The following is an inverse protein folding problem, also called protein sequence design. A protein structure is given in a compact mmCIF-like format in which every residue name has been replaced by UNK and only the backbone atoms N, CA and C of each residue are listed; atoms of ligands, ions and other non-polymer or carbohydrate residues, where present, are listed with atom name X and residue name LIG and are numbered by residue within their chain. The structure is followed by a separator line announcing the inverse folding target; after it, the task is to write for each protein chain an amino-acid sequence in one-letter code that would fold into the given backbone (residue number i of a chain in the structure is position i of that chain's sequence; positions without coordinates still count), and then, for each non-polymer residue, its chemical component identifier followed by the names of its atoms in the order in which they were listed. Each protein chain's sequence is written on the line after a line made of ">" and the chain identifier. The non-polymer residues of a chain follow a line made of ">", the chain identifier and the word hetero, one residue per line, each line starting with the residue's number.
data_IF_610830182218
#
_entry.id   IF_610830182218
#
_cell.length_a   1.000
_cell.length_b   1.000
_cell.length_c   1.000
_cell.angle_alpha   90.00
_cell.angle_beta   90.00
_cell.angle_gamma   90.00
#
_symmetry.space_group_name_H-M   'P 1'
#
loop_
_entity.id
_entity.type
_entity.pdbx_description
1 polymer ?
#
# COMPACT_ATOMS: atom_id res chain seq x y z
N UNK A 1 26.57 -22.22 5.06
CA UNK A 1 25.76 -21.57 5.46
C UNK A 1 25.52 -21.21 6.43
N UNK A 2 24.46 -20.13 7.09
CA UNK A 2 24.72 -19.41 8.63
C UNK A 2 25.00 -18.45 8.51
N UNK A 3 24.08 -17.07 7.93
CA UNK A 3 24.54 -15.67 8.44
C UNK A 3 22.89 -14.99 9.25
N UNK A 4 23.47 -15.54 10.32
CA UNK A 4 22.59 -15.06 11.14
C UNK A 4 22.67 -14.13 12.20
N UNK A 5 22.16 -12.75 11.13
CA UNK A 5 22.50 -11.43 12.19
C UNK A 5 20.73 -10.95 12.42
N UNK A 6 21.15 -11.64 13.93
CA UNK A 6 20.21 -11.64 15.10
C UNK A 6 19.59 -10.20 15.56
N UNK A 7 18.69 -9.58 15.22
CA UNK A 7 18.39 -8.18 15.78
C UNK A 7 18.70 -8.32 17.31
N UNK A 8 18.93 -7.20 18.01
CA UNK A 8 19.22 -6.59 19.04
C UNK A 8 17.50 -6.71 19.93
N UNK A 9 17.43 -7.53 20.76
CA UNK A 9 16.30 -7.85 21.53
C UNK A 9 16.68 -6.60 22.88
N UNK A 10 16.07 -5.36 22.30
CA UNK A 10 15.86 -4.11 23.29
C UNK A 10 14.60 -4.57 24.60
N UNK A 11 15.72 -4.83 25.31
CA UNK A 11 15.29 -5.00 27.17
C UNK A 11 15.82 -4.29 27.42
N UNK A 12 15.13 -2.89 28.08
CA UNK A 12 15.57 -1.34 28.63
C UNK A 12 13.67 -1.28 29.72
N UNK A 13 13.73 -1.63 31.05
CA UNK A 13 13.40 -1.08 31.86
C UNK A 13 13.89 0.46 32.72
N UNK A 14 13.33 1.26 31.75
CA UNK A 14 14.16 2.53 32.21
C UNK A 14 12.68 3.64 32.02
N UNK A 15 12.12 4.11 32.80
CA UNK A 15 10.84 5.39 32.95
C UNK A 15 11.15 6.76 32.89
N UNK A 16 11.70 7.25 31.46
CA UNK A 16 11.77 7.96 30.99
C UNK A 16 11.04 8.69 29.96
N UNK A 17 10.36 9.49 29.81
CA UNK A 17 9.08 9.50 28.42
C UNK A 17 9.61 9.18 27.18
N UNK A 18 9.43 8.14 26.72
CA UNK A 18 9.45 7.42 25.77
C UNK A 18 9.19 7.91 24.20
N UNK A 19 8.27 9.45 24.59
CA UNK A 19 7.92 10.04 23.17
C UNK A 19 8.93 10.76 22.85
N UNK A 20 10.27 11.41 23.75
CA UNK A 20 11.17 12.34 23.46
C UNK A 20 12.48 11.54 23.05
N UNK A 21 12.46 10.56 23.81
CA UNK A 21 13.79 10.10 23.20
C UNK A 21 13.93 8.80 22.41
N UNK A 22 12.59 8.54 21.74
CA UNK A 22 12.32 8.20 20.53
C UNK A 22 12.32 8.76 19.40
N UNK A 23 11.63 10.15 19.20
CA UNK A 23 11.98 10.59 17.99
C UNK A 23 13.60 11.31 17.92
N UNK A 24 13.69 12.20 18.99
CA UNK A 24 15.50 12.29 18.49
C UNK A 24 16.22 11.32 18.52
N UNK A 25 15.85 10.08 18.71
CA UNK A 25 16.84 8.88 18.24
C UNK A 25 16.73 8.21 16.69
N UNK A 26 15.45 8.13 16.73
CA UNK A 26 14.83 8.25 15.13
C UNK A 26 15.10 9.29 14.12
N UNK A 27 15.32 10.53 14.61
CA UNK A 27 15.76 11.87 13.92
C UNK A 27 17.27 11.98 13.54
N UNK A 28 17.67 11.62 14.75
CA UNK A 28 19.57 11.34 14.59
C UNK A 28 20.05 10.36 13.34
N UNK A 29 19.12 9.31 13.36
CA UNK A 29 19.37 8.12 12.27
C UNK A 29 18.90 8.81 11.10
N UNK A 30 17.28 9.34 10.59
CA UNK A 30 17.28 9.93 9.59
C UNK A 30 18.35 11.03 8.94
N UNK A 31 18.99 11.92 9.67
CA UNK A 31 19.88 12.82 9.45
C UNK A 31 21.16 12.28 8.76
N UNK A 32 21.48 10.86 9.04
CA UNK A 32 22.55 10.40 8.64
C UNK A 32 22.10 9.51 7.52
N UNK A 33 20.87 9.29 7.11
CA UNK A 33 20.50 8.88 5.72
C UNK A 33 20.66 10.09 4.46
N UNK A 34 21.88 10.16 3.40
CA UNK A 34 21.75 10.86 2.31
C UNK A 34 20.58 11.46 2.08
N UNK A 35 20.05 12.26 1.82
CA UNK A 35 19.04 12.25 0.99
C UNK A 35 19.59 13.13 -0.13
N UNK A 36 19.73 12.11 -1.65
CA UNK A 36 20.52 13.08 -3.11
C UNK A 36 19.91 14.56 -2.80
N UNK A 37 20.61 15.26 -3.05
CA UNK A 37 20.68 16.84 -3.09
C UNK A 37 20.42 16.81 -4.34
N UNK A 38 19.26 17.79 -4.66
CA UNK A 38 18.82 18.22 -6.11
C UNK A 38 19.46 18.99 -7.10
N UNK A 39 20.24 17.91 -7.62
CA UNK A 39 21.44 18.93 -8.24
C UNK A 39 19.89 19.54 -9.60
N UNK A 40 20.02 21.11 -10.09
CA UNK A 40 18.99 21.50 -10.63
C UNK A 40 19.84 21.40 -12.72
N UNK A 41 19.93 19.90 -12.79
CA UNK A 41 20.02 19.59 -13.55
C UNK A 41 19.20 18.33 -14.26
N UNK A 42 18.25 17.81 -13.58
CA UNK A 42 17.55 16.88 -13.90
C UNK A 42 17.84 15.44 -14.19
N UNK A 43 18.82 15.05 -13.33
CA UNK A 43 18.67 13.39 -12.67
C UNK A 43 18.81 13.39 -11.91
N UNK A 44 17.28 12.30 -11.51
CA UNK A 44 17.33 11.70 -10.28
C UNK A 44 18.02 10.55 -10.74
N UNK A 45 19.33 10.16 -9.79
CA UNK A 45 20.00 9.69 -9.69
C UNK A 45 19.25 7.98 -8.87
N UNK A 46 18.33 7.32 -10.10
CA UNK A 46 17.31 6.36 -9.85
C UNK A 46 17.67 5.24 -8.08
N UNK A 47 17.33 5.14 -7.30
CA UNK A 47 17.48 4.09 -6.57
C UNK A 47 15.53 4.12 -6.88
N UNK A 48 15.03 2.96 -7.07
CA UNK A 48 13.22 2.75 -7.44
C UNK A 48 13.06 3.80 -8.88
N UNK A 49 12.83 3.09 -10.03
CA UNK A 49 11.69 3.15 -11.24
C UNK A 49 10.47 3.34 -10.45
N UNK A 50 9.39 3.66 -10.00
CA UNK A 50 8.20 3.71 -10.30
C UNK A 50 7.38 4.66 -11.53
N UNK A 51 8.00 3.93 -12.67
CA UNK A 51 7.40 4.25 -13.84
C UNK A 51 5.84 3.88 -13.90
N UNK A 52 5.12 4.83 -13.69
CA UNK A 52 3.36 4.11 -13.67
C UNK A 52 3.06 3.99 -14.98
N UNK A 53 3.25 3.00 -15.42
CA UNK A 53 2.98 2.96 -16.80
C UNK A 53 1.42 2.33 -16.70
N UNK A 54 1.03 3.46 -17.29
CA UNK A 54 -0.88 3.25 -17.86
C UNK A 54 -0.87 2.16 -18.94
N UNK A 55 -1.12 0.84 -18.74
CA UNK A 55 -1.29 -0.40 -19.47
C UNK A 55 -2.47 0.26 -20.80
N UNK A 56 -1.89 0.70 -21.81
CA UNK A 56 -2.47 0.97 -23.10
C UNK A 56 -3.63 -0.22 -23.27
N UNK A 57 -4.32 -0.64 -22.86
CA UNK A 57 -4.81 -1.55 -23.90
C UNK A 57 -5.60 -1.44 -24.89
N UNK A 58 -4.65 -1.59 -26.23
CA UNK A 58 -5.34 -1.89 -27.60
C UNK A 58 -5.71 -3.02 -27.55
N UNK A 59 -6.76 -3.30 -27.71
CA UNK A 59 -7.92 -4.23 -27.59
C UNK A 59 -7.71 -4.49 -29.12
N UNK A 60 -7.15 -5.76 -29.48
CA UNK A 60 -7.24 -6.25 -31.05
C UNK A 60 -8.53 -7.17 -30.89
N UNK A 61 -9.42 -6.72 -31.85
CA UNK A 61 -10.27 -7.95 -31.74
C UNK A 61 -9.86 -9.26 -32.96
N UNK A 62 -10.06 -10.01 -32.20
CA UNK A 62 -9.94 -11.60 -32.51
C UNK A 62 -11.31 -12.06 -33.35
N UNK A 63 -10.85 -12.15 -34.47
CA UNK A 63 -12.55 -12.29 -35.32
C UNK A 63 -12.31 -12.66 -37.00
N UNK A 64 -11.53 -12.94 -37.35
CA UNK A 64 -11.01 -13.21 -38.91
C UNK A 64 -11.99 -14.87 -39.39
N UNK A 65 -13.56 -14.49 -39.44
CA UNK A 65 -14.42 -15.37 -40.57
C UNK A 65 -13.51 -15.38 -41.90
N UNK A 66 -13.44 -16.10 -42.12
CA UNK A 66 -13.28 -16.30 -43.86
C UNK A 66 -14.81 -16.51 -44.33
N UNK A 67 -14.73 -15.31 -45.54
CA UNK A 67 -16.34 -15.62 -46.46
C UNK A 67 -16.33 -14.31 -47.20
N UNK A 68 -15.77 -14.95 -48.54
CA UNK A 68 -16.53 -14.32 -49.74
C UNK A 68 -15.95 -12.76 -50.27
N UNK A 69 -14.97 -12.83 -51.41
CA UNK A 69 -14.74 -11.61 -51.93
C UNK A 69 -15.82 -11.49 -52.70
N UNK A 70 -16.78 -10.54 -52.48
CA UNK A 70 -17.14 -9.37 -52.75
C UNK A 70 -16.58 -8.03 -52.96
N UNK A 71 -15.87 -7.49 -53.71
CA UNK A 71 -15.28 -6.26 -54.01
C UNK A 71 -15.98 -5.09 -53.68
N UNK A 72 -16.20 -4.74 -52.13
CA UNK A 72 -16.78 -3.34 -52.38
C UNK A 72 -16.99 -2.40 -53.32
N UNK A 73 -17.63 -1.44 -53.62
CA UNK A 73 -16.88 -0.70 -54.93
C UNK A 73 -16.16 0.31 -54.62
N UNK A 74 -15.35 0.94 -55.33
CA UNK A 74 -14.36 1.69 -55.03
C UNK A 74 -15.10 3.11 -54.22
N UNK A 75 -15.90 3.12 -54.14
CA UNK A 75 -16.94 4.71 -53.47
C UNK A 75 -17.07 4.36 -51.89
N UNK A 76 -16.79 3.56 -51.28
CA UNK A 76 -17.16 3.46 -49.67
C UNK A 76 -15.96 2.67 -48.89
N UNK A 77 -14.52 3.19 -49.82
CA UNK A 77 -13.21 2.14 -49.23
C UNK A 77 -12.66 2.97 -48.07
N UNK A 78 -12.76 4.19 -47.54
CA UNK A 78 -12.18 5.27 -46.71
C UNK A 78 -13.00 5.60 -45.45
N UNK A 79 -12.50 5.37 -44.54
CA UNK A 79 -12.76 5.51 -43.66
C UNK A 79 -12.79 6.98 -43.29
N UNK A 80 -13.65 7.82 -43.07
CA UNK A 80 -13.56 9.27 -42.63
C UNK A 80 -13.14 10.16 -41.94
N UNK A 81 -12.19 10.56 -42.07
CA UNK A 81 -10.74 11.04 -40.99
C UNK A 81 -11.59 12.13 -39.96
N UNK A 82 -11.88 11.65 -39.01
CA UNK A 82 -12.04 12.74 -38.07
C UNK A 82 -11.30 13.85 -37.63
N UNK A 83 -11.19 15.40 -37.28
CA UNK A 83 -10.10 15.91 -37.05
C UNK A 83 -9.61 15.24 -35.64
N UNK A 84 -7.99 15.38 -35.33
CA UNK A 84 -7.55 14.67 -34.38
C UNK A 84 -7.36 16.37 -33.79
N UNK A 85 -7.53 16.53 -32.43
CA UNK A 85 -7.40 17.80 -32.29
C UNK A 85 -5.63 18.22 -31.69
N UNK A 86 -5.25 18.51 -32.11
CA UNK A 86 -4.20 19.16 -32.05
C UNK A 86 -4.01 19.33 -30.32
N UNK A 87 -3.71 18.20 -30.16
CA UNK A 87 -2.81 17.95 -28.59
C UNK A 87 -1.58 18.66 -28.33
N UNK A 88 -1.47 20.13 -27.77
CA UNK A 88 -0.46 21.21 -27.56
C UNK A 88 -0.20 20.58 -26.32
N UNK A 89 1.15 19.90 -26.20
CA UNK A 89 1.49 19.21 -25.16
C UNK A 89 2.07 20.43 -24.57
N UNK A 90 0.99 21.02 -23.10
CA UNK A 90 1.18 21.98 -22.00
C UNK A 90 2.33 21.57 -21.27
N UNK A 91 3.71 22.33 -22.26
CA UNK A 91 4.76 22.31 -21.18
C UNK A 91 4.58 23.08 -20.06
N UNK A 92 5.00 22.52 -18.68
CA UNK A 92 5.31 23.76 -17.63
C UNK A 92 6.59 24.15 -17.89
N UNK A 93 6.43 25.66 -17.02
CA UNK A 93 7.40 26.70 -17.26
C UNK A 93 8.48 26.22 -15.80
N UNK A 94 9.85 26.12 -15.95
CA UNK A 94 10.68 25.51 -15.44
C UNK A 94 10.46 26.18 -13.76
N UNK A 95 10.19 27.57 -13.35
CA UNK A 95 9.41 27.93 -12.16
C UNK A 95 8.61 27.03 -11.46
N UNK A 96 7.48 26.52 -12.29
CA UNK A 96 6.01 25.59 -11.95
C UNK A 96 7.08 24.39 -11.39
N UNK A 97 7.96 24.06 -12.50
CA UNK A 97 8.74 22.21 -12.23
C UNK A 97 9.35 22.39 -10.92
N UNK A 98 9.87 23.94 -10.54
CA UNK A 98 11.39 23.34 -9.39
C UNK A 98 9.87 23.96 -8.20
N UNK A 99 8.42 24.32 -8.22
CA UNK A 99 8.04 24.29 -6.97
C UNK A 99 7.15 23.38 -7.12
N UNK A 100 6.77 22.28 -7.87
CA UNK A 100 6.66 21.16 -7.93
C UNK A 100 7.47 20.32 -7.22
N UNK A 101 8.78 20.48 -7.68
CA UNK A 101 9.97 19.65 -6.75
C UNK A 101 10.25 19.61 -5.58
N UNK A 102 10.29 20.88 -5.00
CA UNK A 102 9.90 21.27 -3.46
C UNK A 102 8.74 21.08 -2.88
N UNK A 103 7.47 20.96 -3.42
CA UNK A 103 6.67 20.64 -2.70
C UNK A 103 6.11 19.06 -2.46
N UNK A 104 6.68 18.34 -3.38
CA UNK A 104 6.75 17.11 -3.79
C UNK A 104 8.24 16.33 -2.96
N UNK A 105 9.21 17.00 -2.93
CA UNK A 105 10.09 16.89 -1.72
C UNK A 105 10.06 16.82 -0.28
N UNK A 106 9.12 18.00 0.47
CA UNK A 106 8.65 18.31 1.58
C UNK A 106 7.60 17.33 1.89
N UNK A 107 6.89 16.74 0.69
CA UNK A 107 5.75 15.96 0.97
C UNK A 107 6.55 14.37 1.09
N UNK A 108 7.11 13.94 0.21
CA UNK A 108 8.56 13.20 0.71
C UNK A 108 8.72 12.80 2.22
N UNK A 109 9.41 14.08 2.47
CA UNK A 109 10.07 14.24 4.01
C UNK A 109 8.81 13.41 4.92
N UNK A 110 7.92 14.54 4.94
CA UNK A 110 6.86 14.22 5.44
C UNK A 110 6.51 12.73 5.57
N UNK A 111 6.17 12.11 4.21
CA UNK A 111 4.98 10.87 4.18
C UNK A 111 6.45 9.77 4.99
N UNK A 112 7.47 9.72 5.04
CA UNK A 112 8.96 8.63 5.31
C UNK A 112 8.43 9.32 6.64
N UNK A 113 8.50 10.51 7.76
CA UNK A 113 8.48 10.69 9.03
C UNK A 113 7.59 10.46 9.26
N UNK A 114 6.30 9.83 8.83
CA UNK A 114 4.98 9.27 9.41
C UNK A 114 4.94 8.24 9.51
N UNK A 115 5.37 7.22 8.05
CA UNK A 115 5.61 5.80 8.17
C UNK A 115 6.62 5.34 9.22
N UNK A 116 7.48 5.85 9.14
CA UNK A 116 8.51 5.59 10.45
C UNK A 116 8.06 5.43 11.71
N UNK A 117 7.43 6.57 12.08
CA UNK A 117 6.96 6.71 13.33
C UNK A 117 5.48 5.42 13.19
N UNK A 118 4.79 5.52 12.48
CA UNK A 118 3.73 4.40 12.95
C UNK A 118 4.30 2.79 12.61
N UNK A 119 5.58 3.05 12.00
CA UNK A 119 6.55 1.47 12.30
C UNK A 119 6.96 0.96 13.20
N UNK A 120 7.33 2.56 13.96
CA UNK A 120 8.09 2.20 15.30
C UNK A 120 6.80 1.99 16.34
N UNK A 121 5.92 2.61 16.19
CA UNK A 121 4.73 2.30 17.08
C UNK A 121 4.17 1.28 17.49
N UNK A 122 3.64 0.50 16.09
CA UNK A 122 3.41 -0.59 16.13
C UNK A 122 4.55 -2.21 16.07
N UNK A 123 5.72 -1.72 16.19
CA UNK A 123 6.62 -2.24 16.23
C UNK A 123 6.96 -3.69 14.92
N UNK A 124 6.43 -2.68 14.04
CA UNK A 124 6.79 -3.56 12.53
C UNK A 124 8.57 -3.33 12.06
N UNK A 125 8.73 -4.70 11.73
CA UNK A 125 10.31 -5.08 11.00
C UNK A 125 10.21 -3.92 9.79
N UNK A 126 11.21 -3.26 9.84
CA UNK A 126 12.16 -3.01 8.54
C UNK A 126 13.25 -2.49 8.10
N UNK A 127 13.92 -2.94 7.03
CA UNK A 127 15.40 -2.16 7.04
C UNK A 127 15.33 -0.83 6.54
N UNK A 128 16.18 -0.66 7.84
CA UNK A 128 16.59 1.26 7.47
C UNK A 128 17.29 1.47 6.52
N UNK A 129 18.31 0.69 5.99
CA UNK A 129 19.01 0.78 4.57
C UNK A 129 18.50 0.85 3.32
N UNK A 130 17.33 0.03 3.24
CA UNK A 130 16.71 -0.24 1.98
C UNK A 130 15.27 -0.41 2.30
N UNK A 131 14.93 0.95 2.81
CA UNK A 131 13.51 0.75 2.85
C UNK A 131 12.48 0.74 1.62
N UNK A 132 11.87 -0.07 1.57
CA UNK A 132 10.47 0.06 0.66
C UNK A 132 9.27 1.14 0.98
N UNK A 133 9.11 2.19 0.58
CA UNK A 133 8.61 3.35 1.94
C UNK A 133 6.76 2.77 1.21
N UNK A 134 6.76 2.28 0.30
CA UNK A 134 5.10 1.76 -0.39
C UNK A 134 4.71 0.62 -0.05
N UNK A 135 5.67 -0.51 0.34
CA UNK A 135 5.86 -1.44 1.00
C UNK A 135 4.96 -1.07 2.46
N UNK A 136 6.44 -0.58 3.53
CA UNK A 136 5.84 -0.06 4.58
C UNK A 136 4.65 0.35 4.43
N UNK A 137 4.00 1.33 4.14
CA UNK A 137 2.90 2.12 4.32
C UNK A 137 1.78 0.76 4.25
N UNK A 138 1.64 -0.06 2.97
CA UNK A 138 0.87 -0.93 3.28
C UNK A 138 0.84 -1.89 3.86
N UNK A 139 1.91 -2.10 4.69
CA UNK A 139 1.84 -3.39 5.51
C UNK A 139 1.60 -2.40 6.90
N UNK A 140 1.92 -1.15 6.97
CA UNK A 140 1.45 -0.94 8.06
C UNK A 140 -0.12 -0.36 8.21
N UNK A 141 -0.85 -0.49 7.03
CA UNK A 141 -2.10 -0.17 6.77
C UNK A 141 -2.91 -1.37 6.87
N UNK A 142 -1.93 -2.52 5.96
CA UNK A 142 -3.35 -4.06 6.75
C UNK A 142 -3.01 -4.21 8.32
N UNK A 143 -1.65 -3.53 8.92
CA UNK A 143 -2.06 -4.58 10.03
C UNK A 143 -2.91 -3.65 11.16
N UNK A 144 -3.44 -2.37 10.68
CA UNK A 144 -4.45 -0.96 11.27
C UNK A 144 -5.59 -1.34 11.52
N UNK A 145 -5.93 -2.18 9.94
CA UNK A 145 -6.96 -2.88 9.61
C UNK A 145 -7.79 -4.02 10.57
N UNK A 146 -6.48 -4.76 10.66
CA UNK A 146 -6.37 -5.70 11.49
C UNK A 146 -6.61 -5.75 12.81
N UNK A 147 -6.25 -4.40 13.47
CA UNK A 147 -6.27 -4.10 14.57
C UNK A 147 -8.08 -3.81 14.97
N UNK A 148 -8.34 -2.74 14.15
CA UNK A 148 -9.22 -2.02 14.06
C UNK A 148 -10.62 -3.23 13.97
N UNK A 149 -10.64 -4.60 13.14
CA UNK A 149 -11.50 -5.38 12.98
C UNK A 149 -11.06 -6.34 14.38
N UNK A 150 -9.88 -6.47 15.00
CA UNK A 150 -10.10 -7.05 16.42
C UNK A 150 -10.78 -6.02 17.77
N UNK A 151 -10.81 -4.99 17.67
CA UNK A 151 -11.41 -4.20 18.27
C UNK A 151 -12.88 -4.23 18.05
N UNK A 152 -13.37 -4.32 16.73
CA UNK A 152 -15.04 -4.74 16.51
C UNK A 152 -15.50 -6.10 17.23
N UNK A 153 -14.53 -6.94 17.22
CA UNK A 153 -14.75 -8.68 17.97
C UNK A 153 -14.32 -8.51 19.22
N UNK A 154 -14.01 -7.17 19.75
CA UNK A 154 -13.99 -7.09 21.51
C UNK A 154 -12.46 -7.42 21.96
N UNK A 155 -11.65 -8.07 20.78
CA UNK A 155 -10.13 -8.45 21.34
C UNK A 155 -9.45 -7.42 21.56
N UNK A 156 -8.74 -7.74 22.81
CA UNK A 156 -8.10 -6.96 23.00
C UNK A 156 -6.42 -6.93 22.52
N UNK A 157 -5.51 -6.87 21.52
CA UNK A 157 -4.54 -6.91 21.29
C UNK A 157 -3.29 -5.53 21.85
N UNK A 158 -2.37 -7.12 21.78
CA UNK A 158 -1.17 -6.17 22.75
C UNK A 158 -0.59 -5.64 21.03
N UNK A 159 -0.07 -4.53 21.35
CA UNK A 159 0.88 -3.55 20.48
C UNK A 159 2.28 -3.32 19.91
N UNK A 160 2.97 -4.58 21.46
CA UNK A 160 3.84 -4.52 21.90
C UNK A 160 4.52 -4.97 20.98
N UNK A 161 4.04 -6.41 20.31
CA UNK A 161 4.77 -7.32 19.66
C UNK A 161 4.14 -7.13 18.10
N UNK A 162 4.50 -7.44 17.13
CA UNK A 162 3.79 -7.35 15.64
C UNK A 162 4.26 -8.59 15.47
N UNK A 163 2.84 -9.32 15.59
CA UNK A 163 2.29 -10.42 14.86
C UNK A 163 0.85 -10.54 14.24
N UNK A 164 0.60 -9.91 12.89
CA UNK A 164 -0.04 -9.93 12.33
C UNK A 164 -1.18 -11.41 11.98
N UNK A 165 -0.48 -12.71 12.09
CA UNK A 165 -0.86 -13.76 11.63
C UNK A 165 -1.55 -14.41 12.82
N UNK A 166 -1.17 -13.82 14.08
CA UNK A 166 -1.95 -14.51 15.25
C UNK A 166 -2.84 -13.66 15.76
N UNK A 167 -2.81 -12.51 15.29
CA UNK A 167 -4.22 -11.67 15.61
C UNK A 167 -5.51 -12.16 14.48
N UNK A 168 -4.77 -12.24 13.12
CA UNK A 168 -5.79 -12.73 11.94
C UNK A 168 -6.54 -13.95 12.69
N UNK A 169 -5.46 -15.21 12.94
CA UNK A 169 -6.50 -16.48 13.71
C UNK A 169 -7.25 -16.08 14.93
N UNK A 170 -6.91 -15.02 15.28
CA UNK A 170 -7.67 -15.26 16.60
C UNK A 170 -8.80 -14.32 16.35
N UNK A 171 -9.12 -13.40 15.17
CA UNK A 171 -10.17 -13.20 14.32
C UNK A 171 -11.16 -13.92 14.48
N UNK A 172 -10.49 -14.82 13.50
CA UNK A 172 -11.46 -15.93 12.67
C UNK A 172 -11.52 -17.08 13.57
N UNK A 173 -11.03 -17.00 14.84
CA UNK A 173 -11.52 -17.83 15.46
C UNK A 173 -12.68 -17.44 16.53
N UNK A 174 -12.82 -15.77 16.72
CA UNK A 174 -14.08 -15.23 16.98
C UNK A 174 -15.21 -15.07 16.35
N UNK A 175 -14.93 -15.20 14.76
CA UNK A 175 -15.61 -14.56 13.73
C UNK A 175 -16.70 -16.30 13.74
N UNK A 176 -15.95 -17.38 14.24
CA UNK A 176 -16.62 -18.75 13.94
C UNK A 176 -17.36 -19.06 15.40
N UNK A 177 -17.20 -18.36 16.42
CA UNK A 177 -17.49 -18.74 17.47
C UNK A 177 -18.97 -18.22 17.54
N UNK A 178 -19.15 -16.62 16.85
CA UNK A 178 -20.37 -16.28 16.52
C UNK A 178 -21.37 -16.83 15.41
N UNK A 179 -20.52 -17.46 14.68
CA UNK A 179 -21.46 -17.63 13.62
C UNK A 179 -21.84 -19.05 14.10
N UNK A 180 -21.25 -20.26 14.45
CA UNK A 180 -22.04 -21.22 15.53
C UNK A 180 -22.78 -20.84 16.40
N UNK A 181 -22.70 -19.96 17.50
CA UNK A 181 -23.93 -19.23 18.40
C UNK A 181 -24.96 -19.23 17.65
N UNK A 182 -24.74 -18.38 16.15
CA UNK A 182 -26.51 -18.21 15.60
C UNK A 182 -26.81 -19.18 15.51
N UNK A 183 -25.77 -20.09 14.44
CA UNK A 183 -26.32 -21.58 14.08
C UNK A 183 -27.29 -22.62 15.07
N UNK A 184 -26.82 -22.39 15.99
CA UNK A 184 -26.91 -23.09 17.64
C UNK A 184 -28.50 -22.68 17.91
N UNK A 185 -28.51 -21.01 18.01
CA UNK A 185 -29.63 -20.88 18.05
C UNK A 185 -30.58 -20.86 17.15
N UNK A 186 -30.92 -20.49 15.98
CA UNK A 186 -31.53 -20.85 14.52
C UNK A 186 -31.45 -22.13 14.39
N UNK A 187 -30.83 -23.52 15.06
CA UNK A 187 -31.62 -24.95 15.21
C UNK A 187 -32.64 -25.21 16.14
N UNK A 188 -32.33 -24.23 17.22
CA UNK A 188 -33.11 -24.43 18.50
C UNK A 188 -34.26 -23.86 18.25
N UNK A 189 -34.14 -22.61 17.69
CA UNK A 189 -35.28 -21.81 17.69
C UNK A 189 -36.33 -22.94 16.20
N UNK A 190 -35.79 -22.99 15.54
CA UNK A 190 -36.83 -24.07 14.10
C UNK A 190 -37.33 -25.55 15.25
N UNK A 191 -36.43 -26.51 15.81
CA UNK A 191 -36.76 -27.11 16.98
C UNK A 191 -38.02 -26.95 17.91
N UNK A 192 -37.75 -25.80 18.16
CA UNK A 192 -38.96 -25.41 19.26
C UNK A 192 -40.14 -25.04 18.75
N UNK A 193 -39.98 -24.75 17.44
CA UNK A 193 -41.47 -24.80 16.64
C UNK A 193 -41.94 -25.33 15.87
N UNK A 194 -41.31 -27.05 16.06
CA UNK A 194 -41.80 -28.34 15.36
C UNK A 194 -41.54 -28.34 13.54
N UNK A 195 -40.84 -27.24 13.07
CA UNK A 195 -40.52 -26.84 12.26
C UNK A 195 -39.91 -27.60 11.61
N UNK A 196 -39.64 -29.24 11.55
CA UNK A 196 -38.53 -30.21 10.75
C UNK A 196 -38.39 -29.51 9.12
N UNK A 197 -36.90 -29.12 9.10
CA UNK A 197 -36.13 -29.60 8.03
C UNK A 197 -36.54 -30.57 6.93
#
# INVERSE_FOLDING_TARGET
>A
MDNTQVTPFFNAKNHKSYEELSVAQAMSRLNSVKFDEYNGHGRIINNNNYEATMPDKVITPKGAMQGGTKELSNNIKTVPTFFEPQVEKVELSDDTKATFARIGARARREFIEEQTARAYQYNIPYDVHNVNFLELSQKIDEYEELLKKAKDYCIDWDTSEYDPVYLRQEIEEQERKVLYENDDLYAYFVHSRGLEA
#
